data_IF_737088323025
#
_entry.id   IF_737088323025
#
_cell.length_a   1.000
_cell.length_b   1.000
_cell.length_c   1.000
_cell.angle_alpha   90.00
_cell.angle_beta   90.00
_cell.angle_gamma   90.00
#
_symmetry.space_group_name_H-M   'P 1'
#
loop_
_entity.id
_entity.type
_entity.pdbx_description
1 polymer ?
#
# COMPACT_ATOMS: atom_id res chain seq x y z
N UNK A 1 52.28 39.07 19.64
CA UNK A 1 53.87 39.72 18.67
C UNK A 1 53.81 37.85 17.73
N UNK A 2 52.97 38.34 16.44
CA UNK A 2 53.30 39.14 14.98
C UNK A 2 53.94 38.13 14.32
N UNK A 3 53.45 37.25 13.86
CA UNK A 3 53.94 37.29 11.88
C UNK A 3 55.50 37.21 11.82
N UNK A 4 55.52 36.70 10.71
CA UNK A 4 55.15 36.13 9.21
C UNK A 4 55.85 35.18 8.36
N UNK A 5 55.22 34.75 7.53
CA UNK A 5 55.78 33.89 6.26
C UNK A 5 57.61 33.40 6.11
N UNK A 6 57.58 32.34 5.64
CA UNK A 6 57.79 32.07 3.67
C UNK A 6 57.14 30.35 3.43
N UNK A 7 55.90 30.85 2.46
CA UNK A 7 55.92 30.40 1.27
C UNK A 7 56.74 29.37 0.25
N UNK A 8 56.23 28.13 -0.44
CA UNK A 8 56.50 27.46 -1.36
C UNK A 8 55.81 26.83 -2.09
N UNK A 9 55.44 27.38 -3.60
CA UNK A 9 54.14 26.08 -3.76
C UNK A 9 54.69 25.11 -4.84
N UNK A 10 53.76 24.21 -5.47
CA UNK A 10 53.21 23.73 -6.63
C UNK A 10 52.16 23.48 -6.70
N UNK A 11 51.63 23.97 -7.86
CA UNK A 11 50.31 23.70 -8.54
C UNK A 11 50.47 21.77 -9.05
N UNK A 12 49.41 21.67 -10.06
CA UNK A 12 48.06 22.01 -9.84
C UNK A 12 47.53 20.35 -10.69
N UNK A 13 46.22 19.88 -10.73
CA UNK A 13 46.07 19.31 -11.66
C UNK A 13 44.23 18.51 -11.62
N UNK A 14 43.11 19.20 -12.03
CA UNK A 14 41.62 18.50 -11.66
C UNK A 14 42.05 18.74 -13.14
N UNK A 15 41.12 17.20 -13.51
CA UNK A 15 40.61 16.36 -14.80
C UNK A 15 39.75 16.83 -14.75
N UNK A 16 39.08 17.53 -15.85
CA UNK A 16 37.58 17.78 -16.25
C UNK A 16 37.22 16.73 -17.11
N UNK A 17 36.32 16.07 -17.79
CA UNK A 17 35.85 15.48 -19.04
C UNK A 17 35.03 16.64 -19.75
N UNK A 18 35.33 17.05 -20.62
CA UNK A 18 34.62 17.47 -21.54
C UNK A 18 33.59 16.61 -22.81
N UNK A 19 32.50 16.50 -23.28
CA UNK A 19 31.85 16.16 -23.67
C UNK A 19 31.71 16.87 -24.90
N UNK A 20 31.77 16.74 -26.33
CA UNK A 20 32.53 17.49 -27.26
C UNK A 20 30.76 16.91 -28.38
N UNK A 21 29.82 18.07 -28.32
CA UNK A 21 28.65 18.27 -29.18
C UNK A 21 29.04 19.10 -30.26
N UNK A 22 28.95 18.18 -31.70
CA UNK A 22 29.71 18.86 -32.64
C UNK A 22 28.33 19.99 -33.45
N UNK A 23 28.11 20.71 -33.63
CA UNK A 23 27.60 21.93 -34.35
C UNK A 23 28.26 21.91 -35.68
N UNK A 24 27.42 22.19 -37.00
CA UNK A 24 27.78 23.18 -37.71
C UNK A 24 26.74 24.36 -38.05
N UNK A 25 27.53 25.85 -38.00
CA UNK A 25 27.06 26.99 -38.28
C UNK A 25 26.68 27.42 -39.42
N UNK A 26 26.74 28.80 -40.34
CA UNK A 26 26.09 29.78 -39.86
C UNK A 26 24.68 30.31 -40.22
N UNK A 27 24.52 31.45 -40.07
CA UNK A 27 25.22 32.46 -40.22
C UNK A 27 23.98 34.00 -39.92
N UNK A 28 24.45 35.06 -39.40
CA UNK A 28 24.52 36.30 -39.31
C UNK A 28 23.23 37.13 -38.83
N UNK A 29 23.17 37.75 -37.53
CA UNK A 29 22.84 38.91 -36.95
C UNK A 29 23.16 40.14 -38.21
N UNK A 30 22.25 41.93 -37.77
CA UNK A 30 21.29 41.70 -36.75
C UNK A 30 20.22 43.15 -36.93
N UNK A 31 19.14 43.29 -35.63
CA UNK A 31 18.42 44.12 -35.73
C UNK A 31 16.85 44.48 -36.02
N UNK A 32 16.09 44.50 -35.63
CA UNK A 32 15.34 45.77 -35.59
C UNK A 32 14.28 45.45 -35.00
N UNK A 33 13.42 46.52 -33.95
CA UNK A 33 12.00 46.49 -33.23
C UNK A 33 10.83 46.82 -34.09
N UNK A 34 9.55 47.40 -33.40
CA UNK A 34 8.49 46.75 -33.40
C UNK A 34 7.38 47.32 -34.79
N UNK A 35 7.00 46.30 -35.86
CA UNK A 35 6.00 46.73 -36.69
C UNK A 35 4.49 45.97 -36.40
N UNK A 36 3.67 47.11 -35.95
CA UNK A 36 2.26 46.60 -36.21
C UNK A 36 1.49 45.69 -37.26
N UNK A 37 0.79 44.61 -36.94
CA UNK A 37 0.14 44.41 -38.24
C UNK A 37 -1.69 44.05 -37.70
N UNK A 38 -2.28 44.77 -38.23
CA UNK A 38 -3.81 44.59 -37.92
C UNK A 38 -4.53 43.45 -38.40
N UNK A 39 -4.82 42.90 -37.44
CA UNK A 39 -6.40 41.20 -38.14
C UNK A 39 -7.15 42.16 -38.70
N UNK A 40 -7.78 41.67 -39.86
CA UNK A 40 -8.58 41.99 -40.79
C UNK A 40 -10.04 41.41 -40.07
N UNK A 41 -10.70 42.03 -39.69
CA UNK A 41 -12.22 41.64 -39.03
C UNK A 41 -12.89 41.44 -40.12
N UNK A 42 -12.96 39.84 -40.56
CA UNK A 42 -14.28 39.85 -41.27
C UNK A 42 -15.62 40.03 -40.14
N UNK A 43 -16.65 40.53 -41.09
CA UNK A 43 -17.78 40.85 -40.31
C UNK A 43 -18.86 39.83 -40.85
N UNK A 44 -19.32 39.05 -40.58
CA UNK A 44 -20.46 37.61 -40.46
C UNK A 44 -21.53 37.82 -39.54
N UNK A 45 -22.16 38.76 -39.88
CA UNK A 45 -23.58 38.99 -39.32
C UNK A 45 -24.68 37.61 -38.95
N UNK A 46 -24.90 37.43 -38.43
CA UNK A 46 -25.98 36.02 -38.13
C UNK A 46 -26.88 36.90 -37.85
N UNK A 47 -27.96 36.01 -38.63
CA UNK A 47 -29.18 36.21 -38.34
C UNK A 47 -29.90 35.89 -37.00
N UNK A 48 -30.41 36.46 -35.84
CA UNK A 48 -31.27 36.04 -34.86
C UNK A 48 -32.59 35.24 -34.86
N UNK A 49 -32.52 34.23 -34.35
CA UNK A 49 -33.69 33.42 -34.27
C UNK A 49 -35.17 34.12 -33.69
N UNK A 50 -35.73 34.40 -34.67
CA UNK A 50 -36.87 34.49 -34.52
C UNK A 50 -37.92 33.73 -33.66
N UNK A 51 -37.74 33.88 -32.15
CA UNK A 51 -38.61 33.26 -30.76
C UNK A 51 -39.99 33.52 -31.33
N UNK A 52 -41.09 32.27 -31.80
CA UNK A 52 -41.64 31.75 -31.73
C UNK A 52 -42.75 30.98 -31.02
N UNK A 53 -43.00 31.18 -29.64
CA UNK A 53 -44.05 30.47 -28.37
C UNK A 53 -45.20 30.22 -29.28
N UNK A 54 -44.87 29.14 -29.40
CA UNK A 54 -46.02 27.81 -29.33
C UNK A 54 -46.15 27.22 -28.17
N UNK A 55 -46.89 27.15 -26.84
CA UNK A 55 -47.16 26.84 -25.55
C UNK A 55 -47.89 25.48 -26.41
N UNK A 56 -47.80 24.68 -26.34
CA UNK A 56 -48.31 23.26 -25.74
C UNK A 56 -47.66 23.00 -24.34
N UNK A 57 -49.21 22.78 -23.43
CA UNK A 57 -48.63 22.40 -21.80
C UNK A 57 -48.38 21.02 -22.35
N UNK A 58 -47.04 21.12 -22.40
CA UNK A 58 -46.45 19.24 -21.74
C UNK A 58 -46.62 18.88 -20.18
N UNK A 59 -47.53 18.22 -19.87
CA UNK A 59 -47.92 17.68 -18.99
C UNK A 59 -46.52 16.37 -18.14
N UNK A 60 -45.73 17.04 -18.04
CA UNK A 60 -44.99 15.80 -17.11
C UNK A 60 -45.38 14.55 -16.69
N UNK A 61 -46.40 14.44 -15.82
CA UNK A 61 -47.00 13.51 -15.54
C UNK A 61 -47.44 11.99 -16.58
N UNK A 62 -46.30 11.34 -16.27
CA UNK A 62 -47.03 10.04 -16.58
C UNK A 62 -47.32 9.25 -15.70
N UNK A 63 -48.74 9.21 -16.48
CA UNK A 63 -50.48 8.20 -15.78
C UNK A 63 -50.07 6.98 -15.05
N UNK A 64 -48.39 6.21 -16.03
CA UNK A 64 -48.21 4.43 -15.28
C UNK A 64 -46.73 4.78 -14.98
N UNK A 65 -46.57 5.82 -14.67
CA UNK A 65 -45.48 5.64 -13.56
C UNK A 65 -46.34 5.02 -12.01
N UNK A 66 -45.78 3.25 -12.46
CA UNK A 66 -45.77 2.67 -11.17
C UNK A 66 -44.76 3.00 -10.24
N UNK A 67 -45.32 3.54 -8.73
CA UNK A 67 -44.15 3.41 -8.29
C UNK A 67 -43.61 1.81 -8.01
N UNK A 68 -42.03 2.45 -8.32
CA UNK A 68 -41.42 0.68 -8.05
C UNK A 68 -41.45 0.11 -6.38
N UNK A 69 -42.05 -0.91 -6.26
CA UNK A 69 -42.00 -1.17 -5.17
C UNK A 69 -40.52 -0.44 -4.05
N UNK A 70 -40.21 0.36 -3.35
CA UNK A 70 -39.29 0.57 -2.19
C UNK A 70 -38.51 -0.83 -1.76
N UNK A 71 -37.97 -1.62 -2.74
CA UNK A 71 -37.18 -3.04 -1.87
C UNK A 71 -36.26 -1.99 -0.58
N UNK A 72 -36.67 -2.51 0.22
CA UNK A 72 -35.73 -2.51 2.00
C UNK A 72 -34.86 -2.77 1.55
N UNK A 73 -33.35 -1.65 1.73
CA UNK A 73 -32.25 -1.25 1.52
C UNK A 73 -31.72 -3.06 2.36
N UNK A 74 -30.65 -3.39 1.46
CA UNK A 74 -30.35 -4.71 2.26
C UNK A 74 -29.08 -4.07 3.00
N UNK A 75 -28.74 -5.45 3.54
CA UNK A 75 -27.63 -5.19 5.01
C UNK A 75 -26.54 -4.67 4.58
N UNK A 76 -25.88 -4.50 3.08
CA UNK A 76 -25.00 -3.44 3.01
C UNK A 76 -25.26 -2.35 2.93
N UNK A 77 -26.29 -2.23 2.23
CA UNK A 77 -26.74 -0.64 2.50
C UNK A 77 -27.15 0.12 3.28
N UNK A 78 -27.61 -0.95 4.12
CA UNK A 78 -28.23 -0.23 5.92
C UNK A 78 -26.43 0.02 6.30
N UNK A 79 -25.44 -0.59 6.28
CA UNK A 79 -24.06 -0.97 6.50
C UNK A 79 -23.58 0.92 5.76
N UNK A 80 -23.77 1.07 4.86
CA UNK A 80 -23.19 2.08 3.94
C UNK A 80 -23.50 3.35 4.75
N UNK A 81 -25.14 3.28 4.90
CA UNK A 81 -25.68 4.77 5.30
C UNK A 81 -25.11 4.64 6.96
N UNK A 82 -24.73 3.83 7.67
CA UNK A 82 -24.51 4.07 9.13
C UNK A 82 -23.25 4.53 8.61
N UNK A 83 -22.26 4.00 8.05
CA UNK A 83 -20.90 4.58 8.01
C UNK A 83 -20.74 6.30 7.41
N UNK A 84 -22.04 6.66 6.65
CA UNK A 84 -22.30 8.23 5.97
C UNK A 84 -22.68 8.80 7.53
N UNK A 85 -23.26 8.31 8.54
CA UNK A 85 -23.76 9.07 9.44
C UNK A 85 -22.90 9.08 10.20
N UNK A 86 -22.15 7.63 10.75
CA UNK A 86 -21.18 8.27 11.81
C UNK A 86 -19.74 8.67 10.81
N UNK A 87 -19.51 9.85 10.17
CA UNK A 87 -18.81 10.49 9.54
C UNK A 87 -17.26 9.90 8.76
N UNK A 88 -17.62 8.61 8.91
CA UNK A 88 -16.21 7.65 8.52
C UNK A 88 -15.98 7.97 7.17
N UNK A 89 -14.50 8.16 6.80
CA UNK A 89 -13.99 8.37 5.47
C UNK A 89 -13.48 7.48 4.48
N UNK A 90 -13.88 7.02 3.51
CA UNK A 90 -13.23 6.14 2.93
C UNK A 90 -11.99 6.61 1.36
N UNK A 91 -11.30 6.03 1.22
CA UNK A 91 -11.26 6.66 -0.73
C UNK A 91 -11.95 6.06 -1.35
N UNK A 92 -12.93 6.67 -1.99
CA UNK A 92 -14.16 6.37 -2.74
C UNK A 92 -13.51 5.53 -4.27
N UNK A 93 -11.77 6.11 -4.45
CA UNK A 93 -11.73 5.75 -5.62
C UNK A 93 -10.90 3.70 -5.60
N UNK A 94 -9.76 4.13 -3.84
CA UNK A 94 -9.42 3.06 -3.75
C UNK A 94 -10.05 2.03 -2.89
N UNK A 95 -10.99 2.32 -2.24
CA UNK A 95 -11.81 1.18 -0.92
C UNK A 95 -13.02 1.14 -1.74
N UNK A 96 -13.86 2.13 -2.24
CA UNK A 96 -15.18 1.70 -3.06
C UNK A 96 -15.92 2.14 -2.15
N UNK A 97 -17.63 1.98 -1.96
CA UNK A 97 -18.47 1.59 -1.02
C UNK A 97 -17.82 1.16 0.28
N UNK A 98 -18.62 1.69 1.63
CA UNK A 98 -18.18 0.87 2.71
C UNK A 98 -18.63 -1.00 3.30
N UNK A 99 -19.51 -0.83 2.24
CA UNK A 99 -19.59 -2.69 2.43
C UNK A 99 -18.86 -3.30 1.38
N UNK A 100 -18.75 -3.05 0.33
CA UNK A 100 -17.68 -3.13 -0.96
C UNK A 100 -16.28 -3.56 0.05
N UNK A 101 -15.82 -2.42 0.75
CA UNK A 101 -14.46 -2.21 1.45
C UNK A 101 -14.69 -3.67 2.45
N UNK A 102 -15.41 -3.83 3.02
CA UNK A 102 -15.22 -4.80 3.93
C UNK A 102 -15.43 -6.12 3.47
N UNK A 103 -16.88 -6.51 2.12
CA UNK A 103 -16.71 -7.53 1.69
C UNK A 103 -15.59 -8.02 0.64
N UNK A 104 -14.96 -7.35 0.57
CA UNK A 104 -13.33 -7.66 -0.51
C UNK A 104 -12.13 -7.92 0.64
N UNK A 105 -12.33 -7.59 1.67
CA UNK A 105 -11.47 -7.77 3.24
C UNK A 105 -11.84 -8.58 3.27
N UNK A 106 -12.43 -9.01 3.56
CA UNK A 106 -13.03 -10.84 4.26
C UNK A 106 -13.00 -12.28 2.79
N UNK A 107 -13.41 -11.54 1.25
CA UNK A 107 -12.92 -12.30 0.58
C UNK A 107 -11.45 -12.63 -0.08
N UNK A 108 -10.81 -11.67 0.68
CA UNK A 108 -9.15 -12.10 0.48
C UNK A 108 -8.80 -12.90 1.70
N UNK A 109 -9.47 -12.96 2.74
CA UNK A 109 -9.59 -13.59 3.77
C UNK A 109 -9.98 -14.81 3.68
N UNK A 110 -10.57 -15.40 3.17
CA UNK A 110 -11.66 -16.54 2.03
C UNK A 110 -10.52 -17.23 1.35
N UNK A 111 -9.91 -16.61 0.31
CA UNK A 111 -8.97 -17.46 -0.59
C UNK A 111 -8.26 -17.65 -0.16
N UNK A 112 -7.35 -17.92 1.13
CA UNK A 112 -6.41 -18.35 2.31
C UNK A 112 -4.97 -17.35 1.68
N UNK A 113 -4.84 -16.93 2.88
CA UNK A 113 -3.53 -15.94 3.10
C UNK A 113 -2.30 -17.28 3.58
N UNK A 114 -1.45 -18.02 3.35
CA UNK A 114 -0.64 -18.47 3.19
C UNK A 114 0.72 -18.03 3.86
N UNK A 115 0.68 -17.16 3.82
CA UNK A 115 2.11 -16.45 4.33
C UNK A 115 1.90 -15.66 5.25
N UNK A 116 0.83 -15.59 5.83
CA UNK A 116 0.63 -14.52 7.16
C UNK A 116 -0.55 -14.59 7.62
N UNK A 117 -0.66 -14.78 9.09
CA UNK A 117 -1.88 -14.58 9.50
C UNK A 117 -3.22 -13.70 9.28
N UNK A 118 -4.38 -14.36 9.50
CA UNK A 118 -5.68 -13.43 9.29
C UNK A 118 -5.41 -11.68 9.91
N UNK A 119 -5.18 -11.66 10.82
CA UNK A 119 -4.74 -10.43 11.77
C UNK A 119 -3.76 -9.35 11.10
N UNK A 120 -2.16 -10.32 10.73
CA UNK A 120 -1.48 -10.05 10.44
C UNK A 120 -2.05 -9.27 8.87
N UNK A 121 -2.87 -10.14 7.80
CA UNK A 121 -3.07 -9.43 6.23
C UNK A 121 -3.86 -8.12 6.79
N UNK A 122 -4.88 -8.16 7.68
CA UNK A 122 -5.36 -7.36 7.95
C UNK A 122 -4.21 -5.54 7.95
N UNK A 123 -3.95 -5.90 8.86
CA UNK A 123 -2.61 -4.82 9.50
C UNK A 123 -1.50 -4.56 8.03
N UNK A 124 -1.00 -5.34 8.17
CA UNK A 124 0.15 -5.04 6.76
C UNK A 124 -0.27 -4.71 5.14
N UNK A 125 -1.76 -4.63 5.49
CA UNK A 125 -2.25 -4.81 3.97
C UNK A 125 -2.81 -3.18 4.03
N UNK A 126 -2.67 -2.46 5.38
CA UNK A 126 -3.92 -0.92 5.63
C UNK A 126 -5.03 -1.24 6.07
N UNK A 127 -5.55 -2.66 6.33
CA UNK A 127 -7.33 -2.49 6.37
C UNK A 127 -7.79 -1.35 7.50
N UNK A 128 -6.67 -1.47 8.47
CA UNK A 128 -6.86 -0.51 9.98
C UNK A 128 -6.33 0.72 9.95
N UNK A 129 -5.65 1.06 8.90
CA UNK A 129 -5.60 2.53 8.47
C UNK A 129 -6.99 3.97 9.03
N UNK A 130 -6.52 4.56 9.41
CA UNK A 130 -7.69 5.72 9.80
C UNK A 130 -8.90 5.41 10.27
N UNK A 131 -10.07 5.49 9.22
CA UNK A 131 -11.21 5.28 9.37
C UNK A 131 -11.63 3.72 8.84
N UNK A 132 -10.84 3.74 8.10
CA UNK A 132 -10.97 2.01 7.81
C UNK A 132 -10.72 0.82 8.85
N UNK A 133 -10.23 1.15 9.96
CA UNK A 133 -10.54 0.06 11.29
C UNK A 133 -11.92 0.14 11.45
N UNK A 134 -12.39 1.47 12.06
CA UNK A 134 -13.33 1.87 12.49
C UNK A 134 -14.70 1.21 11.48
N UNK A 135 -14.83 0.98 9.72
CA UNK A 135 -15.69 0.59 9.22
C UNK A 135 -15.24 -1.01 9.06
N UNK A 136 -14.33 -1.50 9.20
CA UNK A 136 -14.11 -2.97 9.37
C UNK A 136 -14.53 -3.89 10.78
N UNK A 137 -14.46 -2.47 11.99
CA UNK A 137 -14.78 -3.12 12.79
C UNK A 137 -16.19 -3.30 13.32
N UNK A 138 -17.26 -2.34 12.16
CA UNK A 138 -18.82 -2.30 12.58
C UNK A 138 -18.93 -2.76 11.38
N UNK A 139 -18.51 -3.31 9.86
CA UNK A 139 -18.84 -4.13 9.06
C UNK A 139 -18.61 -5.60 9.21
N UNK A 140 -17.37 -6.04 9.67
CA UNK A 140 -17.58 -7.57 9.48
C UNK A 140 -17.91 -8.50 10.15
N UNK A 141 -18.66 -7.70 11.74
CA UNK A 141 -19.24 -8.55 12.35
C UNK A 141 -20.78 -8.87 11.80
N UNK A 142 -21.39 -8.03 10.56
CA UNK A 142 -22.46 -7.83 10.49
C UNK A 142 -22.58 -8.45 8.55
N UNK A 143 -21.55 -8.13 8.43
CA UNK A 143 -21.78 -8.68 6.79
C UNK A 143 -20.49 -10.04 6.37
N UNK A 144 -19.74 -10.34 7.38
CA UNK A 144 -18.60 -11.20 7.28
C UNK A 144 -18.39 -12.08 8.88
N UNK A 145 -19.26 -12.30 9.37
CA UNK A 145 -18.98 -12.97 10.94
C UNK A 145 -17.66 -13.81 10.92
N UNK A 146 -17.31 -14.49 10.18
CA UNK A 146 -16.31 -15.80 10.29
C UNK A 146 -15.30 -15.14 10.49
N UNK A 147 -15.09 -13.51 10.10
CA UNK A 147 -13.25 -12.84 10.34
C UNK A 147 -13.52 -11.84 11.34
N UNK A 148 -14.57 -12.36 12.28
CA UNK A 148 -14.95 -10.85 13.31
C UNK A 148 -13.54 -11.00 14.13
N UNK A 149 -13.31 -12.27 14.62
CA UNK A 149 -12.06 -12.48 15.60
C UNK A 149 -10.38 -12.01 14.83
N UNK A 150 -10.59 -12.13 13.54
CA UNK A 150 -9.65 -11.54 13.13
C UNK A 150 -9.22 -10.40 13.36
N UNK A 151 -10.35 -9.63 12.98
CA UNK A 151 -10.65 -7.99 12.85
C UNK A 151 -10.23 -7.43 14.43
N UNK A 152 -10.71 -7.84 15.67
CA UNK A 152 -10.03 -7.62 17.17
C UNK A 152 -9.13 -8.11 17.40
N UNK A 153 -8.49 -9.15 16.77
CA UNK A 153 -6.89 -9.51 17.17
C UNK A 153 -6.32 -8.50 16.42
N UNK A 154 -6.55 -7.89 15.43
CA UNK A 154 -6.00 -7.03 14.40
C UNK A 154 -5.63 -5.99 14.81
N UNK A 155 -6.95 -5.11 15.16
CA UNK A 155 -7.23 -4.40 15.77
C UNK A 155 -6.41 -4.24 17.52
N UNK A 156 -6.18 -4.77 18.05
CA UNK A 156 -6.11 -5.27 19.63
C UNK A 156 -4.55 -5.00 19.14
N UNK A 157 -3.58 -5.22 18.32
CA UNK A 157 -2.32 -5.89 17.92
C UNK A 157 -1.74 -7.03 19.05
N UNK A 158 -2.91 -7.96 19.30
CA UNK A 158 -2.61 -8.80 20.10
C UNK A 158 -3.12 -10.37 19.18
N UNK A 159 -2.45 -10.72 18.13
CA UNK A 159 -2.28 -11.94 17.64
C UNK A 159 -0.92 -12.64 16.98
N UNK A 160 -1.02 -13.93 16.89
CA UNK A 160 0.15 -14.39 15.83
C UNK A 160 0.69 -14.10 14.36
N UNK A 161 1.93 -13.43 15.21
CA UNK A 161 2.70 -13.45 13.61
C UNK A 161 3.12 -14.53 12.91
N UNK A 162 3.06 -14.61 11.71
CA UNK A 162 3.84 -15.98 10.75
C UNK A 162 4.99 -15.50 9.94
N UNK A 163 5.59 -16.19 9.63
CA UNK A 163 7.06 -15.90 9.38
C UNK A 163 7.56 -16.73 7.76
N UNK A 164 7.39 -16.04 6.75
CA UNK A 164 7.70 -16.65 5.40
C UNK A 164 9.54 -16.26 5.38
N UNK A 165 9.86 -16.73 4.06
CA UNK A 165 11.52 -16.40 3.74
C UNK A 165 12.47 -14.86 4.28
N UNK A 166 13.34 -15.20 4.60
CA UNK A 166 13.90 -14.25 4.87
C UNK A 166 14.73 -14.20 5.79
N UNK A 167 15.60 -12.84 6.59
CA UNK A 167 16.29 -13.10 7.44
C UNK A 167 15.40 -11.72 8.38
N UNK A 168 15.62 -12.32 9.96
CA UNK A 168 14.83 -11.50 10.89
C UNK A 168 15.69 -11.00 11.97
N UNK A 169 15.75 -9.85 12.26
CA UNK A 169 16.47 -9.59 13.80
C UNK A 169 15.70 -9.68 14.62
N UNK A 170 16.53 -10.59 15.54
CA UNK A 170 15.49 -11.40 16.76
C UNK A 170 15.23 -10.29 17.66
N UNK A 171 13.95 -10.29 18.30
CA UNK A 171 13.76 -8.79 19.19
C UNK A 171 12.40 -9.06 19.42
N UNK A 172 11.76 -8.55 21.00
CA UNK A 172 10.65 -8.30 21.28
C UNK A 172 10.00 -6.77 20.90
N UNK A 173 11.03 -6.35 20.42
CA UNK A 173 10.42 -4.71 19.55
C UNK A 173 10.98 -4.50 18.37
N UNK A 174 9.68 -3.50 18.18
CA UNK A 174 9.61 -3.20 16.82
C UNK A 174 11.01 -2.37 16.72
N UNK A 175 11.70 -2.21 15.62
CA UNK A 175 12.85 -1.74 15.05
C UNK A 175 12.73 -1.02 13.61
N UNK A 176 12.70 -0.12 13.60
CA UNK A 176 12.29 1.25 12.40
C UNK A 176 13.16 0.57 11.31
N UNK A 177 12.31 -0.12 10.28
CA UNK A 177 13.20 -0.12 8.88
C UNK A 177 13.67 -1.77 8.90
N UNK A 178 13.18 -2.76 9.92
CA UNK A 178 13.93 -4.09 10.35
C UNK A 178 12.55 -4.76 10.10
N UNK A 179 12.80 -6.22 9.87
CA UNK A 179 11.91 -7.28 9.96
C UNK A 179 12.58 -7.97 11.19
N UNK A 180 11.10 -8.33 12.54
CA UNK A 180 11.86 -9.01 13.69
C UNK A 180 11.51 -9.69 13.80
N UNK A 181 11.69 -11.22 14.78
CA UNK A 181 10.75 -12.10 14.58
C UNK A 181 10.95 -12.61 16.26
N UNK A 182 10.03 -12.33 17.88
CA UNK A 182 10.33 -11.92 18.88
C UNK A 182 11.17 -13.70 19.02
N UNK A 183 11.54 -13.65 20.27
CA UNK A 183 12.20 -14.98 21.04
C UNK A 183 10.81 -15.91 21.08
N UNK A 184 11.10 -17.11 20.76
CA UNK A 184 10.18 -18.23 21.06
C UNK A 184 10.33 -19.70 20.30
N UNK A 185 9.27 -20.06 20.33
CA UNK A 185 9.56 -21.86 19.24
C UNK A 185 8.40 -21.46 18.25
N UNK A 186 8.66 -21.80 16.84
CA UNK A 186 8.42 -21.86 16.02
C UNK A 186 8.26 -23.08 15.15
N UNK A 187 7.08 -23.37 14.42
CA UNK A 187 6.92 -24.91 13.65
C UNK A 187 6.69 -24.22 12.05
N UNK A 188 7.40 -24.95 11.42
CA UNK A 188 7.01 -25.04 9.87
C UNK A 188 6.35 -26.29 9.80
N UNK A 189 5.42 -27.01 8.73
CA UNK A 189 4.66 -27.77 8.30
C UNK A 189 4.51 -28.06 7.06
N UNK A 190 4.52 -29.06 6.14
CA UNK A 190 3.86 -29.13 4.97
C UNK A 190 4.69 -30.19 4.03
N UNK A 191 4.92 -29.83 2.92
CA UNK A 191 5.97 -30.54 2.13
C UNK A 191 7.38 -29.69 2.01
N UNK A 192 8.33 -29.72 2.89
CA UNK A 192 9.36 -29.06 2.76
C UNK A 192 10.32 -29.40 2.33
N UNK A 193 10.71 -28.96 0.88
CA UNK A 193 11.91 -29.86 0.01
C UNK A 193 12.80 -28.37 0.11
N UNK A 194 14.21 -28.53 0.39
CA UNK A 194 15.45 -27.94 0.60
C UNK A 194 14.97 -26.87 1.23
N UNK A 195 14.89 -27.05 2.24
CA UNK A 195 14.02 -25.76 3.75
C UNK A 195 15.68 -25.85 4.25
N UNK A 196 15.99 -24.64 3.94
CA UNK A 196 17.73 -23.90 4.93
C UNK A 196 16.78 -23.12 6.21
N UNK A 197 17.47 -23.17 7.31
CA UNK A 197 17.20 -22.35 8.02
C UNK A 197 18.44 -22.32 9.79
N UNK A 198 18.89 -21.08 9.89
CA UNK A 198 19.66 -21.10 10.78
C UNK A 198 19.35 -19.93 11.60
N UNK A 199 20.11 -19.83 12.77
CA UNK A 199 19.86 -19.13 14.04
C UNK A 199 21.57 -18.65 14.03
N UNK A 200 21.62 -17.02 14.25
CA UNK A 200 23.09 -16.54 14.34
C UNK A 200 23.13 -15.49 15.17
N UNK A 201 24.30 -15.16 16.18
CA UNK A 201 24.75 -14.58 17.23
C UNK A 201 24.55 -13.34 16.13
N UNK A 202 24.43 -12.13 17.53
CA UNK A 202 24.81 -10.58 16.47
C UNK A 202 26.17 -10.26 15.88
N UNK A 203 27.10 -11.40 16.23
CA UNK A 203 27.55 -10.84 15.31
C UNK A 203 27.73 -11.91 14.17
N UNK A 204 27.03 -12.59 13.90
CA UNK A 204 26.94 -13.64 12.68
C UNK A 204 27.38 -15.10 12.55
N UNK A 205 27.83 -14.92 13.81
CA UNK A 205 27.92 -16.74 14.46
C UNK A 205 27.01 -17.57 14.53
N UNK A 206 27.27 -18.83 13.51
CA UNK A 206 25.93 -19.65 13.49
C UNK A 206 26.24 -20.61 14.82
N UNK A 207 24.59 -20.24 15.24
CA UNK A 207 24.48 -20.85 16.71
C UNK A 207 24.23 -22.42 16.48
N UNK A 208 22.82 -22.48 15.31
CA UNK A 208 22.19 -23.48 14.96
C UNK A 208 21.75 -23.52 13.19
N UNK A 209 21.79 -24.65 12.31
CA UNK A 209 21.29 -24.34 11.36
C UNK A 209 21.30 -26.21 11.21
N UNK A 210 20.01 -26.15 9.80
CA UNK A 210 19.83 -27.39 9.04
C UNK A 210 19.55 -27.05 7.66
N UNK A 211 19.84 -28.11 6.56
CA UNK A 211 19.59 -27.96 5.48
C UNK A 211 18.88 -29.32 4.89
N UNK A 212 17.42 -29.14 5.02
CA UNK A 212 16.57 -30.10 5.16
C UNK A 212 16.35 -30.20 3.80
N UNK A 213 16.58 -31.27 3.21
CA UNK A 213 16.45 -31.95 2.24
C UNK A 213 15.15 -32.31 1.53
N UNK A 214 14.11 -33.39 2.20
CA UNK A 214 13.29 -33.29 2.31
C UNK A 214 12.77 -33.59 4.21
N UNK A 215 11.82 -32.70 4.57
CA UNK A 215 10.88 -33.23 5.56
C UNK A 215 9.22 -32.82 5.75
N UNK A 216 8.72 -33.04 6.43
CA UNK A 216 7.69 -32.51 6.70
C UNK A 216 6.85 -31.39 7.79
N UNK A 217 8.02 -31.46 8.79
CA UNK A 217 7.76 -30.71 10.09
C UNK A 217 8.77 -30.38 10.76
N UNK A 218 8.91 -29.13 10.95
CA UNK A 218 10.35 -28.68 11.32
C UNK A 218 9.91 -27.47 12.84
N UNK A 219 10.35 -27.88 13.74
CA UNK A 219 10.76 -26.87 15.20
C UNK A 219 11.85 -26.00 15.37
N UNK A 220 11.94 -24.93 15.91
CA UNK A 220 12.91 -24.18 15.79
C UNK A 220 12.52 -23.36 17.10
N UNK A 221 13.44 -23.47 18.26
CA UNK A 221 13.31 -22.21 19.18
C UNK A 221 14.41 -21.64 19.30
N UNK A 222 13.66 -19.93 19.02
CA UNK A 222 14.44 -18.85 18.81
C UNK A 222 14.83 -18.10 20.28
N UNK A 223 16.13 -17.98 21.02
CA UNK A 223 16.31 -17.33 22.08
C UNK A 223 16.64 -16.10 21.88
N UNK A 224 16.36 -15.34 23.16
CA UNK A 224 16.39 -13.69 23.45
C UNK A 224 18.08 -13.44 23.13
N UNK A 225 19.10 -14.31 22.95
CA UNK A 225 20.60 -14.02 22.83
C UNK A 225 20.42 -14.57 21.37
N UNK A 226 19.70 -14.79 20.61
CA UNK A 226 20.43 -14.81 19.46
C UNK A 226 20.16 -13.46 18.33
N UNK A 227 20.99 -13.63 17.74
CA UNK A 227 20.96 -11.67 16.68
C UNK A 227 20.06 -12.22 15.61
N UNK A 228 19.72 -13.39 14.91
CA UNK A 228 19.21 -13.39 13.61
C UNK A 228 18.38 -14.31 13.57
N UNK A 229 17.11 -14.68 13.26
CA UNK A 229 16.82 -16.04 12.00
C UNK A 229 16.85 -15.98 10.81
N UNK A 230 17.59 -16.51 9.81
CA UNK A 230 17.25 -16.74 8.53
C UNK A 230 16.44 -17.65 7.49
N UNK A 231 15.80 -17.63 7.25
CA UNK A 231 14.91 -18.87 6.11
C UNK A 231 14.61 -18.78 5.08
N UNK A 232 15.01 -19.60 4.55
CA UNK A 232 14.51 -20.12 2.78
C UNK A 232 13.90 -21.12 2.68
N UNK A 233 12.82 -21.22 1.97
CA UNK A 233 12.43 -22.14 1.57
C UNK A 233 11.55 -23.36 2.74
N UNK A 234 11.44 -22.99 3.68
CA UNK A 234 10.88 -23.75 4.88
C UNK A 234 9.25 -23.40 4.58
N UNK A 235 8.97 -22.68 3.65
CA UNK A 235 7.28 -22.43 3.98
C UNK A 235 7.08 -21.28 5.04
N UNK A 236 5.50 -21.62 6.14
CA UNK A 236 5.68 -20.34 6.68
C UNK A 236 6.26 -21.28 8.00
N UNK A 237 6.36 -20.37 8.80
CA UNK A 237 6.86 -20.56 10.79
C UNK A 237 5.73 -20.07 11.36
N UNK A 238 5.12 -20.80 12.11
CA UNK A 238 3.82 -20.56 13.17
C UNK A 238 4.13 -20.56 13.76
N UNK A 239 3.95 -19.61 15.69
CA UNK A 239 4.35 -19.74 16.52
C UNK A 239 3.82 -21.01 17.51
N UNK A 240 4.25 -21.86 18.03
CA UNK A 240 4.14 -23.00 18.56
C UNK A 240 3.03 -22.27 20.24
N UNK A 241 2.05 -22.61 20.06
CA UNK A 241 1.33 -22.40 21.58
C UNK A 241 1.36 -24.08 22.79
#
# INVERSE_FOLDING_TARGET
>A
MTQICRVGAAAAGMVVVAVLVAGCGGDGVPDAAPGASRTPIIDLTTPEPTDTDTGLPFSTEDPYATEEPTETPGPEADFDRLVEEKGWVLDAYNDGSPSTFVLRACAALDEGIELSSPPEYLVDMGYLEGDKKHVLQAGVPKLCPKWTSAVKQAVSGDYDRWYGNGTYVVSSKAIAGEREIPPGTYQTTGKLDDCYWERTSESGEIIDNNFATSARKITVTIRSSDGQFTTERCGTWKPVK
#
